data_IF_345209805453
#
_entry.id   IF_345209805453
#
_cell.length_a   1.000
_cell.length_b   1.000
_cell.length_c   1.000
_cell.angle_alpha   90.00
_cell.angle_beta   90.00
_cell.angle_gamma   90.00
#
_symmetry.space_group_name_H-M   'P 1'
#
loop_
_entity.id
_entity.type
_entity.pdbx_description
1 polymer ?
#
# COMPACT_ATOMS: atom_id res chain seq x y z
N UNK A 1 20.02 28.02 -27.63
CA UNK A 1 19.15 28.48 -27.86
C UNK A 1 17.77 28.95 -27.93
N UNK A 2 16.78 29.64 -27.58
CA UNK A 2 15.53 29.69 -27.73
C UNK A 2 15.40 29.71 -29.19
N UNK A 3 14.52 28.69 -29.55
CA UNK A 3 13.76 28.44 -30.95
C UNK A 3 12.15 29.28 -30.76
N UNK A 4 11.62 29.41 -30.19
CA UNK A 4 10.21 30.16 -30.04
C UNK A 4 9.84 30.23 -28.39
N UNK A 5 9.32 31.34 -28.53
CA UNK A 5 8.65 31.39 -26.56
C UNK A 5 7.29 31.95 -27.04
N UNK A 6 5.86 30.65 -26.87
CA UNK A 6 4.61 31.05 -27.09
C UNK A 6 3.99 31.40 -25.62
N UNK A 7 3.02 32.11 -25.37
CA UNK A 7 2.24 32.16 -23.96
C UNK A 7 1.15 30.66 -24.19
N UNK A 8 1.53 29.91 -22.88
CA UNK A 8 0.25 28.73 -22.81
C UNK A 8 -0.66 29.06 -21.74
N UNK A 9 -2.00 29.65 -21.62
CA UNK A 9 -2.05 29.74 -20.13
C UNK A 9 -1.42 31.30 -19.47
N UNK A 10 -1.11 30.20 -18.13
CA UNK A 10 0.10 31.49 -16.91
C UNK A 10 1.43 30.74 -17.59
N UNK A 11 1.19 29.66 -18.36
CA UNK A 11 2.94 29.49 -18.35
C UNK A 11 3.41 29.84 -19.76
N UNK A 12 4.34 30.02 -20.22
CA UNK A 12 5.61 30.32 -21.39
C UNK A 12 5.88 29.13 -22.35
N UNK A 13 5.49 28.20 -23.34
CA UNK A 13 5.98 27.42 -23.84
C UNK A 13 7.33 27.49 -24.60
N UNK A 14 8.11 27.04 -23.96
CA UNK A 14 9.56 27.13 -24.68
C UNK A 14 10.09 25.93 -25.79
N UNK A 15 10.35 26.27 -26.55
CA UNK A 15 11.11 25.65 -27.95
C UNK A 15 13.10 25.74 -27.80
N UNK A 16 13.68 24.85 -27.43
CA UNK A 16 15.24 25.41 -27.79
C UNK A 16 15.62 24.39 -29.07
N UNK A 17 17.09 25.17 -29.39
CA UNK A 17 17.82 24.25 -30.85
C UNK A 17 18.43 22.81 -29.87
N UNK A 18 18.34 22.84 -28.92
CA UNK A 18 19.61 21.60 -28.24
C UNK A 18 18.63 21.46 -26.85
N UNK A 19 18.17 20.56 -26.03
CA UNK A 19 18.21 20.38 -24.54
C UNK A 19 18.36 18.92 -24.11
N UNK A 20 18.77 18.74 -22.40
CA UNK A 20 19.26 17.63 -21.85
C UNK A 20 17.98 16.93 -20.49
N UNK A 21 16.99 18.30 -20.97
CA UNK A 21 15.93 17.64 -20.58
C UNK A 21 14.79 16.70 -20.92
N UNK A 22 14.67 15.61 -19.71
CA UNK A 22 14.13 14.31 -20.62
C UNK A 22 12.74 14.80 -20.61
N UNK A 23 11.73 14.66 -21.73
CA UNK A 23 10.50 14.36 -21.26
C UNK A 23 9.48 13.17 -21.15
N UNK A 24 8.31 13.68 -20.53
CA UNK A 24 7.33 12.63 -19.66
C UNK A 24 7.38 12.17 -21.04
N UNK A 25 7.92 10.88 -20.91
CA UNK A 25 7.79 9.36 -21.78
C UNK A 25 7.77 7.99 -20.85
N UNK A 26 7.16 7.22 -21.79
CA UNK A 26 7.26 5.60 -21.23
C UNK A 26 7.64 4.92 -19.79
N UNK A 27 6.69 5.76 -19.21
CA UNK A 27 5.93 5.61 -17.72
C UNK A 27 7.13 6.58 -16.50
N UNK A 28 7.77 6.95 -17.13
CA UNK A 28 8.94 7.96 -16.32
C UNK A 28 8.43 9.61 -16.50
N UNK A 29 8.39 10.17 -15.24
CA UNK A 29 8.17 11.66 -14.88
C UNK A 29 9.03 12.45 -16.12
N UNK A 30 8.60 13.31 -16.63
CA UNK A 30 9.76 14.49 -17.57
C UNK A 30 10.85 15.06 -15.70
N UNK A 31 11.97 15.38 -16.56
CA UNK A 31 12.72 16.19 -15.87
C UNK A 31 12.38 17.46 -14.95
N UNK A 32 12.71 18.03 -14.21
CA UNK A 32 12.53 18.98 -13.30
C UNK A 32 14.59 20.08 -13.32
N UNK A 33 14.61 21.06 -13.21
CA UNK A 33 15.30 22.13 -13.19
C UNK A 33 15.11 23.64 -13.88
N UNK A 34 15.89 24.36 -14.17
CA UNK A 34 15.89 26.00 -14.53
C UNK A 34 16.34 26.18 -16.07
N UNK A 35 15.46 27.11 -16.79
CA UNK A 35 16.50 27.69 -17.70
C UNK A 35 16.54 29.06 -17.25
N UNK A 36 17.75 29.52 -17.36
CA UNK A 36 18.24 31.24 -16.38
C UNK A 36 17.86 31.12 -15.53
N UNK A 37 17.84 30.34 -14.33
CA UNK A 37 17.10 29.85 -12.59
C UNK A 37 15.79 29.90 -13.04
N UNK A 38 15.14 30.72 -14.04
CA UNK A 38 13.76 30.25 -14.16
C UNK A 38 13.29 28.46 -14.02
N UNK A 39 12.16 28.57 -12.98
CA UNK A 39 11.86 26.70 -12.85
C UNK A 39 11.02 26.09 -13.98
N UNK A 40 11.29 25.05 -14.47
CA UNK A 40 11.21 24.58 -15.17
C UNK A 40 9.93 23.26 -14.95
N UNK A 41 8.43 23.81 -15.08
CA UNK A 41 7.32 23.17 -14.27
C UNK A 41 7.11 21.95 -15.30
N UNK A 42 7.29 21.58 -16.27
CA UNK A 42 7.01 20.74 -17.27
C UNK A 42 7.65 20.58 -18.70
N UNK A 43 8.39 19.31 -19.34
CA UNK A 43 9.01 19.16 -20.37
C UNK A 43 7.71 18.31 -21.40
N UNK A 44 7.92 18.03 -22.46
CA UNK A 44 6.77 17.45 -22.92
C UNK A 44 7.24 17.49 -24.58
N UNK A 45 7.36 15.86 -25.57
CA UNK A 45 7.70 15.82 -26.64
C UNK A 45 6.26 15.73 -27.29
N UNK A 46 6.26 16.42 -28.15
CA UNK A 46 5.12 16.56 -29.41
C UNK A 46 5.97 16.63 -30.94
N UNK A 47 5.78 15.90 -32.22
CA UNK A 47 6.08 15.45 -33.07
C UNK A 47 7.58 15.97 -33.27
N UNK A 48 8.14 15.20 -32.08
CA UNK A 48 9.67 14.86 -32.31
C UNK A 48 10.34 16.31 -31.63
N UNK A 49 9.70 17.37 -31.26
CA UNK A 49 10.18 18.65 -30.75
C UNK A 49 9.81 18.54 -29.29
N UNK A 50 11.08 18.53 -28.27
CA UNK A 50 10.93 19.07 -27.17
C UNK A 50 10.50 20.57 -26.04
N UNK A 51 9.44 20.55 -25.59
CA UNK A 51 8.93 21.77 -25.47
C UNK A 51 9.10 21.83 -23.68
N UNK A 52 9.42 22.94 -22.57
CA UNK A 52 9.69 23.29 -21.83
C UNK A 52 8.63 24.27 -21.31
N UNK A 53 7.98 24.06 -20.45
CA UNK A 53 7.09 25.16 -19.76
C UNK A 53 7.47 25.78 -18.65
N UNK A 54 7.81 27.21 -18.57
CA UNK A 54 8.69 27.79 -17.44
C UNK A 54 7.08 29.25 -17.18
N UNK A 55 7.34 29.83 -16.24
CA UNK A 55 6.49 30.85 -15.49
C UNK A 55 6.73 32.09 -16.27
N UNK A 56 8.00 32.46 -16.67
CA UNK A 56 8.52 33.58 -17.30
C UNK A 56 9.18 33.42 -18.54
N UNK A 57 8.60 34.68 -19.36
CA UNK A 57 8.92 34.53 -21.05
C UNK A 57 10.57 34.52 -21.03
N UNK A 58 11.37 33.72 -22.07
CA UNK A 58 12.28 33.50 -23.13
C UNK A 58 12.31 33.98 -24.21
N UNK A 59 13.33 35.28 -24.41
CA UNK A 59 13.09 35.88 -26.22
C UNK A 59 13.66 34.80 -26.92
N UNK A 60 13.37 34.73 -28.26
CA UNK A 60 13.93 33.68 -29.46
C UNK A 60 15.61 34.63 -29.39
N UNK A 61 16.13 33.88 -30.06
CA UNK A 61 17.63 34.31 -30.30
C UNK A 61 18.13 34.27 -28.92
N UNK A 62 18.03 34.03 -27.95
CA UNK A 62 18.68 34.25 -26.58
C UNK A 62 19.02 32.86 -26.39
N UNK A 63 20.32 32.96 -26.07
CA UNK A 63 21.20 31.65 -25.33
C UNK A 63 20.94 31.77 -24.01
N UNK A 64 20.22 30.33 -23.56
CA UNK A 64 19.75 30.14 -22.32
C UNK A 64 21.05 28.80 -21.38
N UNK A 65 20.64 29.06 -20.41
CA UNK A 65 22.00 27.74 -19.40
C UNK A 65 20.87 27.04 -18.93
N UNK A 66 20.48 25.83 -19.08
CA UNK A 66 19.78 24.70 -19.00
C UNK A 66 20.43 24.34 -17.87
N UNK A 67 20.07 24.06 -16.39
CA UNK A 67 20.13 23.13 -15.09
C UNK A 67 19.29 22.08 -15.21
N UNK A 68 19.45 20.38 -15.24
CA UNK A 68 18.57 19.71 -14.54
C UNK A 68 19.27 19.63 -13.33
N UNK A 69 17.61 19.33 -12.48
CA UNK A 69 17.74 18.80 -11.10
C UNK A 69 18.63 17.34 -10.87
N UNK A 70 19.60 17.39 -10.61
CA UNK A 70 20.83 16.32 -11.03
C UNK A 70 20.04 15.25 -10.04
N UNK A 71 19.69 15.25 -8.57
CA UNK A 71 19.28 14.26 -7.96
C UNK A 71 18.00 14.06 -8.18
N UNK A 72 16.98 14.64 -8.60
CA UNK A 72 16.18 13.63 -9.17
C UNK A 72 16.29 12.77 -10.28
N UNK A 73 16.77 13.34 -11.33
CA UNK A 73 17.35 12.68 -12.61
C UNK A 73 18.20 11.62 -12.41
N UNK A 74 19.60 11.63 -11.11
CA UNK A 74 19.74 10.14 -10.86
C UNK A 74 19.32 9.25 -10.79
N UNK A 75 18.18 9.64 -9.16
CA UNK A 75 17.39 8.97 -8.89
C UNK A 75 16.63 8.45 -9.88
N UNK A 76 15.99 8.72 -10.37
CA UNK A 76 14.83 8.01 -12.66
C UNK A 76 15.98 7.11 -12.70
N UNK A 77 17.35 7.24 -12.94
CA UNK A 77 18.03 6.82 -14.28
C UNK A 77 18.51 5.19 -13.22
N UNK A 78 18.82 5.51 -11.50
CA UNK A 78 18.51 4.47 -10.99
C UNK A 78 17.84 3.53 -10.69
N UNK A 79 15.94 3.86 -11.11
CA UNK A 79 15.10 3.48 -10.86
C UNK A 79 14.67 2.41 -12.02
N UNK A 80 15.24 3.05 -12.87
CA UNK A 80 14.58 2.64 -14.54
C UNK A 80 15.76 1.61 -14.98
N UNK A 81 17.08 1.84 -14.72
CA UNK A 81 17.89 0.94 -14.62
C UNK A 81 17.47 -0.40 -14.09
N UNK A 82 17.41 -0.29 -12.68
CA UNK A 82 17.06 -1.06 -12.02
C UNK A 82 15.71 -1.87 -12.47
N UNK A 83 14.99 -1.50 -13.04
CA UNK A 83 13.51 -2.08 -13.57
C UNK A 83 14.04 -2.92 -14.88
N UNK A 84 14.81 -2.23 -15.65
CA UNK A 84 15.64 -3.09 -16.24
C UNK A 84 16.45 -4.97 -16.34
N UNK A 85 16.90 -4.43 -15.06
CA UNK A 85 17.64 -5.65 -14.92
C UNK A 85 16.23 -6.60 -14.13
N UNK A 86 15.59 -6.40 -13.19
CA UNK A 86 14.04 -6.91 -12.59
C UNK A 86 13.91 -7.46 -13.95
N UNK A 87 13.04 -6.65 -15.04
CA UNK A 87 12.33 -7.63 -15.82
C UNK A 87 13.24 -8.26 -16.73
N UNK A 88 14.45 -7.99 -16.91
CA UNK A 88 14.86 -8.92 -17.87
C UNK A 88 15.24 -10.32 -16.93
N UNK A 89 15.56 -10.42 -15.89
CA UNK A 89 15.77 -11.37 -15.11
C UNK A 89 14.35 -11.60 -14.87
N UNK A 90 13.24 -11.43 -14.56
CA UNK A 90 11.88 -12.35 -14.55
C UNK A 90 11.48 -12.88 -16.17
N UNK A 91 12.01 -11.97 -17.22
CA UNK A 91 11.74 -12.66 -18.39
C UNK A 91 12.41 -13.96 -18.61
N UNK A 92 13.69 -13.70 -18.48
CA UNK A 92 14.71 -15.15 -18.65
C UNK A 92 14.36 -16.03 -17.63
N UNK A 93 14.23 -15.86 -16.60
CA UNK A 93 13.77 -17.33 -15.79
C UNK A 93 12.03 -17.82 -15.56
N UNK A 94 11.20 -17.00 -15.77
CA UNK A 94 9.91 -17.35 -15.79
C UNK A 94 9.24 -17.23 -17.26
N UNK A 95 9.59 -16.49 -18.23
CA UNK A 95 9.22 -16.22 -19.72
C UNK A 95 7.92 -15.16 -19.32
N UNK A 96 8.15 -14.27 -18.52
CA UNK A 96 6.58 -13.36 -18.28
C UNK A 96 7.41 -12.17 -18.92
N UNK A 97 6.57 -11.38 -19.29
CA UNK A 97 6.20 -10.11 -20.07
C UNK A 97 5.73 -8.85 -18.68
N UNK A 98 6.85 -7.87 -19.10
CA UNK A 98 6.74 -6.37 -18.92
C UNK A 98 5.54 -6.04 -19.41
N UNK A 99 4.23 -5.85 -18.97
CA UNK A 99 3.30 -5.26 -19.54
C UNK A 99 3.01 -3.95 -18.78
N UNK A 100 3.33 -3.42 -18.21
CA UNK A 100 3.19 -2.06 -17.30
C UNK A 100 4.40 -1.39 -16.36
N UNK A 101 5.37 -0.15 -16.98
CA UNK A 101 5.57 0.20 -15.82
C UNK A 101 5.36 2.03 -15.54
N UNK A 102 5.67 2.04 -14.61
CA UNK A 102 5.69 3.19 -13.17
C UNK A 102 6.76 3.83 -12.93
N UNK A 103 7.19 5.02 -13.21
CA UNK A 103 8.06 5.54 -12.09
C UNK A 103 7.20 6.46 -10.60
N UNK A 104 6.72 5.90 -9.81
CA UNK A 104 6.10 7.05 -9.03
C UNK A 104 7.04 7.70 -8.18
N UNK A 105 6.73 8.64 -7.58
CA UNK A 105 7.45 9.52 -6.77
C UNK A 105 7.66 8.89 -5.35
N UNK A 106 6.95 7.82 -4.67
CA UNK A 106 6.87 6.98 -3.48
C UNK A 106 7.51 5.74 -4.11
N UNK A 107 6.99 4.84 -5.19
CA UNK A 107 7.35 3.61 -5.64
C UNK A 107 7.56 3.79 -7.24
N UNK A 108 8.58 2.82 -7.49
CA UNK A 108 7.92 2.03 -9.00
C UNK A 108 7.25 1.13 -8.90
N UNK A 109 6.43 0.89 -9.96
CA UNK A 109 5.48 -0.42 -10.18
C UNK A 109 5.75 -0.88 -11.57
N UNK A 110 6.22 -2.08 -11.81
CA UNK A 110 5.89 -3.07 -12.76
C UNK A 110 4.65 -4.29 -12.68
N UNK A 111 4.32 -4.44 -13.94
CA UNK A 111 3.17 -5.04 -13.84
C UNK A 111 3.61 -6.57 -14.73
N UNK A 112 3.66 -7.79 -14.59
CA UNK A 112 3.98 -8.69 -15.25
C UNK A 112 2.39 -9.56 -15.86
N UNK A 113 2.70 -10.16 -16.70
CA UNK A 113 1.48 -10.77 -17.53
C UNK A 113 1.23 -12.60 -16.53
N UNK A 114 2.18 -12.31 -15.62
CA UNK A 114 1.98 -14.12 -15.08
C UNK A 114 2.01 -13.61 -13.50
N UNK A 115 2.40 -15.24 -12.75
CA UNK A 115 2.45 -14.53 -11.13
C UNK A 115 3.40 -15.49 -11.36
N UNK A 116 4.06 -14.83 -10.00
CA UNK A 116 5.74 -15.57 -8.83
C UNK A 116 5.26 -15.72 -8.05
N UNK A 117 5.90 -16.44 -7.07
CA UNK A 117 5.85 -16.36 -5.60
C UNK A 117 6.60 -15.94 -4.67
N UNK A 118 6.72 -15.40 -3.65
CA UNK A 118 7.75 -14.49 -2.84
C UNK A 118 8.48 -14.97 -2.87
N UNK A 119 9.11 -16.59 -2.80
CA UNK A 119 10.56 -16.82 -2.58
C UNK A 119 11.37 -16.55 -4.05
N UNK A 120 10.40 -17.03 -5.23
CA UNK A 120 10.90 -16.84 -6.88
C UNK A 120 11.20 -15.25 -6.64
N UNK A 121 10.62 -14.13 -6.15
CA UNK A 121 10.59 -12.75 -5.98
C UNK A 121 12.26 -12.16 -5.25
N UNK A 122 12.29 -13.01 -4.17
CA UNK A 122 13.46 -12.60 -3.70
C UNK A 122 14.65 -13.03 -4.27
N UNK A 123 14.71 -14.39 -5.20
CA UNK A 123 15.45 -14.86 -5.81
C UNK A 123 15.99 -13.84 -6.77
N UNK A 124 14.84 -13.40 -7.11
CA UNK A 124 15.06 -12.17 -8.18
C UNK A 124 15.84 -11.00 -7.97
N UNK A 125 15.41 -10.47 -6.58
CA UNK A 125 15.73 -9.84 -5.93
C UNK A 125 17.55 -9.47 -5.47
N UNK A 126 17.45 -10.78 -5.09
CA UNK A 126 18.95 -11.04 -5.12
C UNK A 126 20.15 -11.43 -6.08
N UNK A 127 19.61 -11.83 -7.61
CA UNK A 127 20.45 -11.83 -8.48
C UNK A 127 20.11 -10.71 -8.94
N UNK A 128 19.24 -9.25 -9.25
CA UNK A 128 19.29 -8.23 -9.14
C UNK A 128 20.66 -7.54 -8.36
N UNK A 129 20.69 -7.78 -7.53
CA UNK A 129 21.76 -7.12 -6.52
C UNK A 129 22.92 -8.07 -7.38
N UNK A 130 23.20 -8.89 -7.65
CA UNK A 130 24.41 -9.53 -8.12
C UNK A 130 25.17 -8.76 -9.64
N UNK A 131 23.96 -7.89 -10.24
CA UNK A 131 24.11 -7.28 -11.03
C UNK A 131 24.73 -6.08 -10.56
N UNK A 132 24.45 -5.42 -9.95
CA UNK A 132 24.55 -3.98 -9.15
C UNK A 132 26.16 -4.54 -8.40
N UNK A 133 26.52 -5.25 -7.91
CA UNK A 133 27.99 -5.64 -7.08
C UNK A 133 28.79 -5.94 -8.37
N UNK A 134 28.65 -6.48 -9.48
CA UNK A 134 29.44 -6.85 -10.64
C UNK A 134 29.89 -5.18 -11.36
N UNK A 135 29.04 -3.99 -10.94
CA UNK A 135 29.32 -3.09 -11.45
C UNK A 135 29.73 -3.20 -13.08
N UNK A 136 28.46 -3.44 -13.87
CA UNK A 136 28.78 -3.97 -15.09
C UNK A 136 28.26 -2.21 -15.90
N UNK A 137 28.56 -2.21 -17.74
CA UNK A 137 28.49 -1.07 -18.02
C UNK A 137 27.31 -1.29 -18.35
N UNK A 138 26.29 -0.01 -18.71
CA UNK A 138 24.68 -0.27 -19.44
C UNK A 138 25.63 0.72 -21.03
N UNK A 139 25.47 -0.48 -21.80
CA UNK A 139 25.46 0.25 -23.00
C UNK A 139 24.32 0.60 -24.34
N UNK A 140 24.76 1.90 -24.51
CA UNK A 140 23.41 2.62 -25.58
C UNK A 140 23.95 2.44 -27.15
N UNK A 141 22.99 1.73 -27.30
CA UNK A 141 23.28 2.02 -29.39
C UNK A 141 21.73 2.40 -29.85
N UNK A 142 22.62 2.72 -30.93
CA UNK A 142 21.93 3.05 -32.35
C UNK A 142 21.76 2.10 -33.42
N UNK A 143 21.24 1.04 -33.54
CA UNK A 143 21.92 0.20 -34.50
C UNK A 143 21.08 0.15 -35.95
N UNK A 144 21.52 0.05 -37.03
CA UNK A 144 20.87 0.02 -38.25
C UNK A 144 19.68 -1.18 -38.23
N UNK A 145 18.85 -0.78 -39.06
CA UNK A 145 17.84 -1.81 -39.55
C UNK A 145 18.21 -3.03 -39.60
N UNK A 146 19.19 -3.54 -40.29
CA UNK A 146 19.81 -5.04 -40.50
C UNK A 146 20.29 -5.37 -39.45
N UNK A 147 21.05 -4.58 -38.51
CA UNK A 147 21.40 -5.11 -36.80
C UNK A 147 20.35 -5.09 -36.20
N UNK A 148 19.84 -4.85 -36.30
CA UNK A 148 17.85 -4.75 -35.69
C UNK A 148 17.25 -6.30 -35.62
N UNK A 149 17.48 -6.96 -36.30
CA UNK A 149 16.94 -7.78 -37.04
C UNK A 149 17.81 -8.88 -36.25
N UNK A 150 19.04 -9.00 -35.57
CA UNK A 150 19.80 -10.03 -35.19
C UNK A 150 19.97 -9.55 -33.71
N UNK A 151 19.64 -8.02 -33.17
CA UNK A 151 19.43 -8.42 -31.64
C UNK A 151 18.13 -9.02 -31.02
N UNK A 152 18.17 -9.99 -30.13
CA UNK A 152 17.01 -10.02 -29.58
C UNK A 152 16.77 -9.34 -28.19
N UNK A 153 16.26 -8.02 -28.80
CA UNK A 153 15.62 -6.87 -27.99
C UNK A 153 14.23 -7.06 -27.39
N UNK A 154 13.97 -6.70 -26.35
CA UNK A 154 12.62 -6.41 -25.55
C UNK A 154 12.09 -5.24 -26.28
N UNK A 155 10.78 -4.93 -26.11
CA UNK A 155 10.00 -3.87 -26.65
C UNK A 155 8.82 -3.87 -25.85
N UNK A 156 8.53 -2.94 -25.79
CA UNK A 156 7.13 -2.60 -24.98
C UNK A 156 5.39 -2.14 -25.94
N UNK A 157 6.19 -1.28 -26.87
CA UNK A 157 5.66 -1.25 -28.06
C UNK A 157 6.18 -1.34 -29.62
N UNK A 158 5.84 -0.87 -30.66
CA UNK A 158 5.84 -0.54 -31.92
C UNK A 158 6.40 0.53 -31.77
N UNK A 159 8.10 0.68 -32.67
CA UNK A 159 8.65 2.27 -32.19
C UNK A 159 8.83 2.52 -33.78
N UNK A 160 8.10 3.37 -34.51
CA UNK A 160 8.34 3.62 -35.94
C UNK A 160 9.94 4.84 -35.74
N UNK A 161 10.74 4.40 -36.71
CA UNK A 161 11.80 5.31 -37.01
C UNK A 161 13.23 4.80 -35.76
N UNK A 162 14.34 5.43 -35.74
CA UNK A 162 15.38 4.95 -35.30
C UNK A 162 15.39 4.38 -33.41
N UNK A 163 15.74 2.95 -33.69
CA UNK A 163 15.46 2.54 -32.13
C UNK A 163 16.81 2.75 -31.16
N UNK A 164 16.56 3.01 -30.34
CA UNK A 164 17.51 3.51 -29.23
C UNK A 164 17.90 1.71 -28.23
N UNK A 165 18.77 1.52 -28.37
CA UNK A 165 18.74 -0.38 -27.80
C UNK A 165 19.76 -0.19 -26.25
N UNK A 166 19.26 -0.53 -25.20
CA UNK A 166 19.57 -0.03 -24.08
C UNK A 166 20.07 -1.82 -23.81
N UNK A 167 21.75 -1.78 -23.73
CA UNK A 167 21.96 -3.23 -23.36
C UNK A 167 22.63 -3.25 -22.16
N UNK A 168 22.10 -3.81 -20.71
CA UNK A 168 23.02 -4.49 -19.63
C UNK A 168 23.63 -6.09 -19.82
N UNK A 169 25.24 -6.14 -20.16
CA UNK A 169 25.39 -7.66 -20.51
C UNK A 169 24.96 -8.70 -19.40
N UNK A 170 24.28 -9.42 -20.24
CA UNK A 170 24.02 -10.80 -19.46
C UNK A 170 22.34 -10.76 -18.25
N UNK A 171 21.95 -9.70 -18.50
CA UNK A 171 20.81 -9.21 -17.70
C UNK A 171 19.94 -8.70 -18.78
N UNK A 172 19.81 -7.75 -19.60
CA UNK A 172 18.41 -7.48 -20.10
C UNK A 172 19.68 -6.68 -21.60
N UNK A 173 18.04 -6.66 -22.54
CA UNK A 173 18.98 -5.78 -24.22
C UNK A 173 17.29 -5.15 -24.39
N UNK A 174 16.75 -4.08 -24.32
CA UNK A 174 15.69 -3.57 -24.65
C UNK A 174 15.40 -1.93 -25.62
N UNK A 175 14.92 -2.06 -26.32
CA UNK A 175 14.38 -0.30 -26.61
C UNK A 175 14.03 0.51 -25.82
N UNK A 176 14.57 1.11 -25.59
CA UNK A 176 14.37 2.38 -24.70
C UNK A 176 15.07 3.87 -24.38
N UNK A 177 14.07 5.27 -24.48
CA UNK A 177 14.66 6.01 -24.28
C UNK A 177 14.94 7.22 -23.24
N UNK A 178 15.03 6.56 -22.51
CA UNK A 178 15.10 7.06 -20.87
C UNK A 178 16.21 7.33 -20.90
N UNK A 179 16.65 8.08 -19.96
CA UNK A 179 18.27 8.07 -19.46
C UNK A 179 18.68 6.89 -18.71
N UNK A 180 19.30 6.72 -18.50
CA UNK A 180 20.26 5.21 -17.37
C UNK A 180 21.60 5.62 -16.61
N UNK A 181 21.88 4.82 -16.09
CA UNK A 181 22.83 5.28 -15.12
C UNK A 181 24.10 4.45 -16.51
N UNK A 182 25.62 5.22 -15.73
CA UNK A 182 26.73 4.09 -16.68
C UNK A 182 27.20 3.02 -16.73
N UNK A 183 27.12 2.81 -14.79
CA UNK A 183 27.54 1.49 -14.74
C UNK A 183 26.13 1.02 -13.54
N UNK A 184 26.18 -0.40 -13.57
CA UNK A 184 24.73 -1.04 -12.73
C UNK A 184 25.42 -0.73 -11.20
N UNK A 185 26.77 -1.06 -11.08
CA UNK A 185 26.82 0.13 -9.59
C UNK A 185 26.47 1.49 -9.09
N UNK A 186 26.38 2.06 -10.19
CA UNK A 186 25.25 3.47 -9.58
C UNK A 186 24.09 3.35 -9.27
N UNK A 187 23.53 1.97 -9.74
CA UNK A 187 22.25 1.97 -9.38
C UNK A 187 22.24 1.82 -7.49
N UNK A 188 23.34 1.28 -6.32
CA UNK A 188 23.43 1.09 -5.46
C UNK A 188 22.76 0.20 -4.72
N UNK A 189 21.38 -0.08 -4.56
CA UNK A 189 20.93 -1.54 -4.00
C UNK A 189 19.74 -1.42 -5.17
N UNK A 190 18.81 -2.57 -5.21
CA UNK A 190 17.50 -2.98 -5.41
C UNK A 190 16.59 -3.57 -4.16
N UNK A 191 15.59 -3.28 -4.31
CA UNK A 191 14.37 -3.13 -3.24
C UNK A 191 13.14 -3.72 -4.18
N UNK A 192 12.59 -5.09 -3.92
CA UNK A 192 11.44 -5.21 -4.51
C UNK A 192 10.59 -5.42 -3.00
N UNK A 193 10.32 -3.88 -2.65
CA UNK A 193 9.12 -3.99 -1.52
C UNK A 193 7.76 -4.67 -1.35
N UNK A 194 7.24 -4.79 -2.30
CA UNK A 194 6.12 -5.09 -2.36
C UNK A 194 5.58 -6.28 -3.94
N UNK A 195 4.45 -6.52 -3.80
CA UNK A 195 4.16 -7.75 -4.64
C UNK A 195 2.66 -7.99 -4.64
N UNK A 196 1.60 -7.65 -5.53
CA UNK A 196 0.17 -7.91 -5.27
C UNK A 196 -0.39 -8.51 -6.35
N UNK A 197 -1.87 -9.45 -6.59
CA UNK A 197 -2.20 -9.86 -8.05
C UNK A 197 -2.52 -8.36 -8.65
N UNK A 198 -2.53 -8.45 -9.75
CA UNK A 198 -2.98 -7.76 -10.67
C UNK A 198 -3.14 -7.99 -12.09
N UNK A 199 -4.35 -7.55 -12.58
CA UNK A 199 -4.96 -7.70 -13.93
C UNK A 199 -4.91 -9.37 -14.64
N UNK A 200 -5.11 -10.44 -13.95
CA UNK A 200 -4.33 -11.59 -14.25
C UNK A 200 -2.79 -12.23 -13.99
N UNK A 201 -2.04 -11.56 -13.44
CA UNK A 201 -0.67 -10.97 -13.55
C UNK A 201 -0.06 -10.95 -11.82
N UNK A 202 1.08 -10.35 -11.82
CA UNK A 202 1.52 -9.20 -10.37
C UNK A 202 1.64 -8.17 -11.00
N UNK A 203 1.86 -7.44 -9.70
CA UNK A 203 2.11 -5.99 -9.98
C UNK A 203 3.48 -5.97 -8.51
N UNK A 204 4.88 -5.45 -8.73
CA UNK A 204 6.00 -5.56 -8.28
C UNK A 204 6.02 -4.18 -7.55
N UNK A 205 6.39 -4.28 -6.56
CA UNK A 205 6.75 -2.46 -6.04
C UNK A 205 8.45 -2.62 -6.17
N UNK A 206 9.54 -1.62 -6.22
CA UNK A 206 10.53 -1.68 -6.44
C UNK A 206 11.14 -0.31 -6.07
N UNK A 207 11.92 0.07 -5.44
CA UNK A 207 12.95 0.80 -4.91
C UNK A 207 14.53 0.78 -5.22
N UNK A 208 15.30 1.82 -5.99
CA UNK A 208 16.47 1.38 -6.09
C UNK A 208 17.28 2.65 -5.06
N UNK A 209 18.97 2.30 -4.89
CA UNK A 209 19.47 3.65 -4.27
C UNK A 209 19.34 3.64 -3.39
N UNK A 210 19.28 5.49 -3.30
CA UNK A 210 18.90 6.26 -2.12
C UNK A 210 17.36 6.46 -1.55
N UNK A 211 16.60 5.95 -2.52
CA UNK A 211 14.87 5.67 -2.21
C UNK A 211 15.18 4.70 -1.48
N UNK A 212 15.24 3.42 -2.01
CA UNK A 212 15.22 2.24 -1.60
C UNK A 212 16.05 2.15 0.11
N UNK A 213 17.35 3.05 0.34
CA UNK A 213 17.95 3.36 1.67
C UNK A 213 17.24 3.76 2.60
N UNK A 214 16.61 5.08 2.08
CA UNK A 214 15.36 5.61 2.67
C UNK A 214 14.19 4.80 3.78
N UNK A 215 14.02 3.89 2.48
CA UNK A 215 12.68 2.67 2.71
C UNK A 215 13.38 1.77 4.11
N UNK A 216 14.53 1.50 3.73
CA UNK A 216 15.39 0.99 4.82
C UNK A 216 15.55 1.10 6.11
N UNK A 217 15.73 2.47 6.35
CA UNK A 217 16.13 3.51 6.88
C UNK A 217 14.40 3.59 7.81
N UNK A 218 13.47 4.36 7.38
CA UNK A 218 12.35 4.18 8.23
C UNK A 218 11.78 3.05 9.05
N UNK A 219 12.13 1.92 7.95
CA UNK A 219 11.88 0.67 8.44
C UNK A 219 12.46 -0.05 9.64
N UNK A 220 13.74 0.53 9.77
CA UNK A 220 14.49 0.31 11.01
C UNK A 220 14.75 0.70 12.09
N UNK A 221 13.93 2.17 12.24
CA UNK A 221 13.52 3.10 13.10
C UNK A 221 12.23 2.11 13.99
N UNK A 222 10.86 2.37 12.89
CA UNK A 222 9.86 1.56 13.61
C UNK A 222 10.57 0.05 14.42
N UNK A 223 11.23 -0.72 13.92
CA UNK A 223 11.32 -1.51 14.49
C UNK A 223 12.56 -1.66 16.07
N UNK A 224 13.06 -0.21 16.00
CA UNK A 224 13.73 0.07 17.01
C UNK A 224 13.19 0.71 18.23
N UNK A 225 11.73 1.69 17.45
CA UNK A 225 10.84 2.36 18.16
C UNK A 225 10.00 0.74 19.26
N UNK A 226 9.51 0.14 18.06
CA UNK A 226 8.72 -1.05 18.68
C UNK A 226 9.54 -1.98 20.05
N UNK A 227 10.69 -2.03 19.43
CA UNK A 227 11.99 -2.57 20.34
C UNK A 227 11.94 -2.08 22.03
N UNK A 228 11.57 -0.51 21.88
CA UNK A 228 12.00 0.04 22.82
C UNK A 228 10.38 0.21 23.97
N UNK A 229 9.20 0.16 23.21
CA UNK A 229 8.32 -0.10 23.91
C UNK A 229 8.27 -1.54 24.57
N UNK A 230 8.38 -2.59 23.88
CA UNK A 230 8.06 -3.79 24.38
C UNK A 230 9.58 -4.41 25.34
N UNK A 231 10.42 -3.88 25.38
CA UNK A 231 11.69 -4.06 26.02
C UNK A 231 12.38 -5.06 25.37
N UNK A 232 12.14 -4.99 24.25
CA UNK A 232 13.05 -6.88 23.48
C UNK A 232 13.94 -5.92 22.67
N UNK A 233 14.73 -6.75 22.21
CA UNK A 233 15.69 -6.83 21.19
C UNK A 233 15.20 -6.77 19.79
N UNK A 234 15.63 -5.46 18.85
CA UNK A 234 15.36 -5.79 17.57
C UNK A 234 14.66 -6.88 16.67
N UNK A 235 15.83 -8.20 16.78
CA UNK A 235 15.24 -8.98 16.14
C UNK A 235 14.20 -10.05 16.67
N UNK A 236 13.83 -9.63 18.17
CA UNK A 236 12.97 -10.46 19.10
C UNK A 236 11.77 -9.70 18.95
N UNK A 237 11.24 -8.63 18.28
CA UNK A 237 9.87 -7.82 18.03
C UNK A 237 9.20 -8.50 18.01
N UNK A 238 9.19 -9.32 16.87
CA UNK A 238 7.85 -10.31 16.88
C UNK A 238 7.21 -11.31 17.30
N UNK A 239 8.65 -11.89 17.73
CA UNK A 239 8.16 -12.88 19.16
C UNK A 239 7.15 -11.89 20.27
N UNK A 240 8.24 -10.95 20.57
CA UNK A 240 7.41 -9.75 21.82
C UNK A 240 6.05 -9.57 21.62
N UNK A 241 5.54 -9.30 20.15
CA UNK A 241 4.19 -8.83 19.72
C UNK A 241 3.28 -9.71 19.72
N UNK A 242 3.33 -11.10 19.20
CA UNK A 242 3.61 -12.51 19.86
C UNK A 242 2.98 -12.87 21.28
N UNK A 243 3.92 -12.70 21.99
CA UNK A 243 3.33 -12.45 23.38
C UNK A 243 2.38 -11.71 23.94
N UNK A 244 2.60 -10.69 23.57
CA UNK A 244 1.61 -9.47 23.83
C UNK A 244 -0.10 -9.73 24.02
N UNK A 245 0.18 -10.00 22.59
CA UNK A 245 -1.53 -10.31 22.36
C UNK A 245 -1.73 -11.68 22.56
N UNK A 246 -0.75 -12.49 23.01
CA UNK A 246 -1.61 -14.01 23.62
C UNK A 246 -2.35 -14.16 25.33
N UNK A 247 -1.38 -12.81 25.88
CA UNK A 247 -1.38 -12.20 26.85
C UNK A 247 -2.78 -11.49 27.28
N UNK A 248 -2.88 -10.22 26.21
CA UNK A 248 -3.94 -9.19 25.94
C UNK A 248 -5.63 -10.26 25.76
N UNK A 249 -5.24 -11.44 25.33
CA UNK A 249 -6.66 -12.52 24.82
C UNK A 249 -6.47 -12.92 26.25
N UNK A 250 -5.58 -13.68 26.97
CA UNK A 250 -5.64 -14.56 28.05
C UNK A 250 -6.78 -13.27 29.06
N UNK A 251 -5.87 -11.93 29.17
CA UNK A 251 -6.16 -11.21 30.95
C UNK A 251 -8.13 -10.78 30.05
N UNK A 252 -8.25 -10.63 28.59
CA UNK A 252 -9.81 -10.50 28.47
C UNK A 252 -10.11 -12.15 28.90
N UNK A 253 -9.89 -13.32 28.49
CA UNK A 253 -11.21 -14.07 28.63
C UNK A 253 -10.60 -14.50 30.23
N UNK A 254 -9.90 -13.95 30.98
CA UNK A 254 -9.84 -13.57 32.42
C UNK A 254 -11.00 -13.02 33.52
N UNK A 255 -10.80 -11.75 32.60
CA UNK A 255 -11.71 -10.40 33.12
C UNK A 255 -13.63 -10.67 32.49
N UNK A 256 -13.62 -11.88 31.32
CA UNK A 256 -14.92 -11.82 31.18
C UNK A 256 -15.57 -13.06 32.13
N UNK A 257 -14.65 -14.13 32.29
CA UNK A 257 -14.56 -15.25 33.47
C UNK A 257 -15.19 -14.91 34.74
N UNK A 258 -14.07 -13.31 35.52
CA UNK A 258 -14.81 -12.54 36.41
C UNK A 258 -16.25 -12.08 36.77
N UNK A 259 -16.14 -11.31 35.14
CA UNK A 259 -17.41 -10.94 35.33
C UNK A 259 -18.69 -11.76 34.92
N UNK A 260 -18.85 -13.09 34.56
CA UNK A 260 -19.44 -14.27 34.60
C UNK A 260 -19.56 -14.50 36.47
N UNK A 261 -18.64 -14.89 37.21
CA UNK A 261 -19.12 -15.49 38.18
C UNK A 261 -19.50 -14.34 39.06
N UNK A 262 -19.20 -12.87 39.26
CA UNK A 262 -20.33 -11.64 39.53
C UNK A 262 -21.63 -11.92 39.22
N UNK A 263 -21.94 -12.30 37.84
CA UNK A 263 -23.39 -11.67 37.49
C UNK A 263 -24.01 -13.23 37.90
N UNK A 264 -23.00 -14.48 38.21
CA UNK A 264 -24.07 -15.31 39.24
C UNK A 264 -24.33 -15.39 40.31
N UNK A 265 -22.92 -14.21 41.23
CA UNK A 265 -23.42 -14.07 42.65
C UNK A 265 -24.83 -13.32 42.40
N UNK A 266 -24.61 -12.10 41.91
CA UNK A 266 -25.37 -11.20 42.36
C UNK A 266 -27.32 -11.63 41.75
N UNK A 267 -27.71 -12.83 40.57
CA UNK A 267 -28.30 -13.58 39.94
C UNK A 267 -28.72 -14.85 41.31
N UNK A 268 -27.44 -15.64 41.69
CA UNK A 268 -28.04 -16.24 42.91
C UNK A 268 -28.45 -15.76 44.29
N UNK A 269 -28.15 -14.91 44.61
CA UNK A 269 -28.47 -13.96 45.49
C UNK A 269 -30.21 -13.04 45.24
N UNK A 270 -30.53 -13.34 44.52
CA UNK A 270 -32.03 -12.93 43.90
C UNK A 270 -33.72 -14.36 44.72
N UNK A 271 -34.02 -13.45 45.16
CA UNK A 271 -35.26 -14.38 46.01
C UNK A 271 -35.74 -15.47 44.96
N UNK A 272 -35.51 -16.95 45.31
CA UNK A 272 -36.39 -18.08 44.63
C UNK A 272 -37.81 -18.12 44.60
N UNK A 273 -37.91 -18.46 43.16
CA UNK A 273 -39.52 -19.06 42.74
C UNK A 273 -40.63 -17.77 42.77
N UNK A 274 -39.84 -16.75 42.05
CA UNK A 274 -40.17 -15.32 41.71
C UNK A 274 -41.40 -15.52 40.57
N UNK A 275 -42.59 -14.68 40.13
CA UNK A 275 -43.04 -15.14 38.87
C UNK A 275 -42.03 -14.26 37.66
N UNK A 276 -41.34 -13.06 38.03
CA UNK A 276 -41.25 -12.37 37.31
C UNK A 276 -39.71 -11.73 37.67
N UNK A 277 -38.82 -11.68 37.13
CA UNK A 277 -37.45 -10.65 37.68
C UNK A 277 -37.39 -9.96 36.23
N UNK A 278 -36.89 -8.59 36.98
CA UNK A 278 -35.99 -7.79 35.75
C UNK A 278 -34.68 -7.40 36.82
N UNK A 279 -33.54 -7.58 36.01
CA UNK A 279 -32.27 -8.09 36.01
C UNK A 279 -31.59 -6.91 35.77
N UNK A 280 -31.12 -5.61 36.54
CA UNK A 280 -30.47 -4.23 36.05
C UNK A 280 -28.94 -4.61 35.87
N UNK A 281 -27.92 -4.50 35.39
CA UNK A 281 -26.47 -4.26 35.91
C UNK A 281 -25.89 -3.17 34.82
N UNK A 282 -24.48 -2.63 34.89
CA UNK A 282 -23.63 -1.75 34.01
C UNK A 282 -22.81 -2.52 33.52
N UNK A 283 -22.37 -2.34 31.56
CA UNK A 283 -21.17 -2.70 31.73
C UNK A 283 -20.93 -4.75 31.25
N UNK A 284 -22.39 -5.00 30.54
CA UNK A 284 -22.27 -6.45 30.50
C UNK A 284 -22.09 -6.20 28.54
N UNK A 285 -20.86 -6.90 27.97
CA UNK A 285 -21.44 -7.54 27.07
C UNK A 285 -22.35 -8.09 26.06
N UNK A 286 -22.41 -8.27 25.19
CA UNK A 286 -23.70 -9.73 24.43
C UNK A 286 -23.51 -11.13 25.00
N UNK A 287 -22.26 -11.11 25.51
CA UNK A 287 -21.80 -12.65 25.99
C UNK A 287 -22.35 -12.53 27.70
N UNK A 288 -22.18 -11.92 28.09
CA UNK A 288 -22.69 -11.74 29.52
C UNK A 288 -23.94 -11.70 29.93
N UNK A 289 -24.85 -10.51 28.83
CA UNK A 289 -25.97 -10.75 28.91
C UNK A 289 -27.08 -11.67 28.96
N UNK A 290 -26.24 -12.58 27.75
CA UNK A 290 -26.74 -13.88 27.36
C UNK A 290 -26.79 -15.06 28.43
N UNK A 291 -25.26 -14.90 29.33
CA UNK A 291 -25.15 -15.92 30.45
C UNK A 291 -25.79 -15.58 31.33
N UNK A 292 -26.12 -14.12 31.45
CA UNK A 292 -26.57 -13.45 32.49
C UNK A 292 -28.60 -14.35 32.85
N UNK A 293 -29.01 -13.69 31.55
CA UNK A 293 -30.51 -14.22 31.16
C UNK A 293 -30.41 -15.83 31.04
N UNK A 294 -29.62 -16.44 30.85
CA UNK A 294 -30.00 -18.09 31.14
C UNK A 294 -30.10 -18.18 32.63
N UNK A 295 -29.31 -17.66 33.08
CA UNK A 295 -29.36 -18.34 34.60
C UNK A 295 -30.24 -17.66 35.27
N UNK A 296 -31.20 -16.34 34.70
CA UNK A 296 -32.60 -15.88 34.93
C UNK A 296 -33.77 -16.76 34.31
N UNK A 297 -33.39 -17.35 33.63
CA UNK A 297 -35.16 -18.22 33.10
C UNK A 297 -35.12 -19.57 34.40
N UNK A 298 -33.59 -19.66 34.55
CA UNK A 298 -33.35 -20.99 35.63
C UNK A 298 -34.18 -21.11 36.40
N UNK A 299 -34.42 -19.48 37.28
CA UNK A 299 -34.64 -18.79 38.40
C UNK A 299 -36.29 -18.47 38.38
N UNK A 300 -36.41 -18.33 37.11
CA UNK A 300 -38.07 -17.29 37.09
C UNK A 300 -39.33 -18.39 36.61
N UNK A 301 -40.12 -18.09 37.26
CA UNK A 301 -41.14 -19.01 36.90
C UNK A 301 -42.12 -18.78 35.67
N UNK A 302 -41.89 -17.27 35.32
CA UNK A 302 -42.67 -16.69 34.31
C UNK A 302 -41.92 -15.76 33.54
N UNK A 303 -41.92 -14.71 33.20
CA UNK A 303 -41.24 -13.50 32.92
C UNK A 303 -39.38 -13.18 33.32
N UNK A 304 -38.44 -12.99 32.09
CA UNK A 304 -37.37 -12.78 33.49
C UNK A 304 -36.86 -11.59 31.99
N UNK A 305 -35.90 -10.48 32.36
CA UNK A 305 -35.30 -9.47 31.40
C UNK A 305 -34.09 -9.49 32.53
N UNK A 306 -33.22 -9.18 31.44
CA UNK A 306 -31.13 -8.76 31.60
C UNK A 306 -31.82 -7.42 30.88
N UNK A 307 -31.42 -6.51 31.91
CA UNK A 307 -30.92 -5.08 31.55
C UNK A 307 -29.68 -4.27 31.53
N UNK A 308 -29.23 -3.69 30.31
CA UNK A 308 -27.70 -3.07 30.28
C UNK A 308 -27.70 -1.60 30.10
N UNK A 309 -27.18 -0.58 30.99
CA UNK A 309 -27.39 0.32 30.70
C UNK A 309 -27.91 1.62 31.64
N UNK A 310 -28.34 2.86 31.65
CA UNK A 310 -28.36 3.29 32.43
C UNK A 310 -29.68 4.31 32.61
N UNK A 311 -30.53 5.21 33.05
CA UNK A 311 -31.68 5.79 32.96
C UNK A 311 -30.91 7.58 31.81
N UNK A 312 -29.99 7.50 31.81
CA UNK A 312 -29.41 8.82 30.78
C UNK A 312 -29.44 8.15 29.67
N UNK A 313 -29.03 7.26 29.09
CA UNK A 313 -28.32 6.65 27.85
C UNK A 313 -29.28 5.82 27.46
N UNK A 314 -29.96 5.18 27.98
CA UNK A 314 -31.08 3.67 28.08
C UNK A 314 -30.58 2.66 28.18
N UNK A 315 -31.56 1.67 27.99
CA UNK A 315 -31.03 -0.12 27.99
C UNK A 315 -30.89 -0.78 26.87
N UNK A 316 -30.05 -1.83 26.94
CA UNK A 316 -30.59 -2.69 25.78
C UNK A 316 -30.36 -4.15 26.95
N UNK A 317 -31.31 -4.48 26.08
CA UNK A 317 -31.91 -5.89 27.16
C UNK A 317 -32.09 -7.09 26.30
N UNK A 318 -32.43 -8.67 27.03
CA UNK A 318 -32.76 -9.58 26.83
C UNK A 318 -33.66 -10.07 27.62
N UNK A 319 -34.93 -10.48 27.41
CA UNK A 319 -35.77 -11.11 27.77
C UNK A 319 -36.36 -12.76 27.13
N UNK A 320 -36.97 -13.32 28.37
CA UNK A 320 -37.56 -14.28 27.95
C UNK A 320 -38.16 -14.68 29.19
N UNK A 321 -38.76 -16.39 29.03
CA UNK A 321 -39.70 -16.81 30.35
C UNK A 321 -40.08 -18.33 29.86
N UNK A 322 -40.56 -18.72 30.83
CA UNK A 322 -41.07 -20.05 30.33
C UNK A 322 -42.86 -19.92 30.69
N UNK A 323 -43.36 -20.43 29.34
CA UNK A 323 -44.90 -20.49 29.57
C UNK A 323 -45.29 -19.44 28.51
N UNK A 324 -44.77 -18.42 28.56
CA UNK A 324 -45.22 -16.97 28.30
C UNK A 324 -45.01 -16.37 26.82
N UNK A 325 -45.90 -15.74 26.38
CA UNK A 325 -45.50 -15.26 24.94
C UNK A 325 -44.95 -14.15 24.62
N UNK A 326 -43.50 -14.61 24.99
CA UNK A 326 -41.96 -13.25 24.79
C UNK A 326 -42.35 -12.32 23.87
N UNK A 327 -42.51 -12.86 22.37
CA UNK A 327 -42.83 -11.67 21.35
C UNK A 327 -44.18 -10.88 21.54
N UNK A 328 -45.38 -11.26 22.20
CA UNK A 328 -46.42 -10.33 22.16
C UNK A 328 -45.59 -9.39 24.39
N UNK A 329 -45.24 -9.81 24.78
CA UNK A 329 -44.22 -9.12 25.65
C UNK A 329 -43.24 -8.41 25.73
N UNK A 330 -42.32 -8.53 24.79
CA UNK A 330 -41.34 -7.67 23.70
C UNK A 330 -41.94 -6.75 23.27
N UNK A 331 -43.18 -7.11 22.33
CA UNK A 331 -43.42 -5.78 21.58
C UNK A 331 -44.54 -4.62 22.42
N UNK A 332 -45.00 -5.05 23.77
CA UNK A 332 -45.91 -4.19 24.42
C UNK A 332 -44.51 -3.39 24.93
N UNK A 333 -43.51 -3.76 25.60
CA UNK A 333 -42.66 -2.98 26.06
C UNK A 333 -41.77 -2.01 25.28
N UNK A 334 -41.49 -2.29 24.07
CA UNK A 334 -40.61 -1.59 23.28
C UNK A 334 -41.94 -0.65 22.69
N UNK A 335 -43.32 -0.90 22.49
CA UNK A 335 -44.28 0.49 22.72
C UNK A 335 -44.42 1.39 23.92
N UNK A 336 -44.20 0.50 24.81
CA UNK A 336 -44.36 1.45 25.95
C UNK A 336 -42.70 2.57 26.89
N UNK A 337 -41.78 1.58 26.02
CA UNK A 337 -40.54 2.52 25.96
C UNK A 337 -40.12 3.22 25.06
N UNK A 338 -40.78 3.05 24.22
CA UNK A 338 -39.99 3.73 22.69
C UNK A 338 -38.90 3.08 22.38
N UNK A 339 -39.00 1.25 22.37
CA UNK A 339 -38.14 0.81 22.65
C UNK A 339 -37.87 0.29 21.13
N UNK A 340 -36.66 -0.91 20.37
CA UNK A 340 -36.54 -1.21 19.47
C UNK A 340 -35.83 -2.59 19.64
N UNK A 341 -36.84 -3.29 19.18
CA UNK A 341 -35.67 -5.22 19.33
C UNK A 341 -37.15 -6.04 18.77
N UNK A 342 -36.35 -7.39 18.48
CA UNK A 342 -37.14 -8.73 17.87
C UNK A 342 -36.05 -9.71 18.47
N UNK A 343 -37.23 -10.86 18.65
CA UNK A 343 -36.94 -12.58 18.83
C UNK A 343 -37.36 -13.49 18.27
N UNK A 344 -37.32 -14.26 18.97
CA UNK A 344 -38.30 -15.90 18.76
C UNK A 344 -38.66 -15.78 19.78
N UNK A 345 -39.84 -17.03 20.09
CA UNK A 345 -40.33 -17.29 21.59
C UNK A 345 -40.13 -17.60 22.45
N UNK A 346 -38.04 -18.23 22.41
CA UNK A 346 -37.65 -17.76 23.54
C UNK A 346 -37.02 -16.92 24.54
N UNK A 347 -36.68 -16.35 23.73
CA UNK A 347 -35.99 -15.08 23.74
C UNK A 347 -35.99 -13.86 22.58
N UNK A 348 -35.96 -12.33 23.58
CA UNK A 348 -36.77 -11.40 22.54
C UNK A 348 -35.62 -10.31 23.06
N UNK A 349 -34.85 -9.63 22.20
CA UNK A 349 -33.47 -8.61 22.63
C UNK A 349 -34.18 -7.28 21.95
N UNK A 350 -33.08 -6.39 22.67
CA UNK A 350 -33.45 -4.87 21.77
C UNK A 350 -32.34 -3.97 22.50
#
# INVERSE_FOLDING_TARGET
CVLSCEQDGDLYKITLNQTMFFPEEGGQSCDRGTLNDIPVEKVLEKDRVIYHWVKEPLWEGDTVTGCVDWEKRFSDMQQHTGEHIVSGLIHEYFKLNNVGFHLGSEAVTMDFDGVITREQLRMIEHKANEAVAKNLPVKITWPSREELMEIPYRSKKEIDGPIRIVEIPGYDICACCAPHVHFTGEIGMIRLTGMEKYKGGVRIQMLCGFRALADALEKERNVYDISAQLSAKPYEVAAAVEKLKNENLALKQEMTGMKMNILQEKITALPENEQNICFFDKHMDKSNMRYAFNLLVEKCSGLCGCFDGDDENGYRYVMGGRDVDVIAAGKAMNEALDGRGGGSKEMFQG
#
